data_IF_304694688241
#
_entry.id   IF_304694688241
#
_cell.length_a   1.000
_cell.length_b   1.000
_cell.length_c   1.000
_cell.angle_alpha   90.00
_cell.angle_beta   90.00
_cell.angle_gamma   90.00
#
_symmetry.space_group_name_H-M   'P 1'
#
loop_
_entity.id
_entity.type
_entity.pdbx_description
1 polymer ?
#
# COMPACT_ATOMS: atom_id res chain seq x y z
N UNK A 1 -32.70 -3.56 -10.47
CA UNK A 1 -31.56 -3.91 -9.89
C UNK A 1 -30.90 -4.74 -10.70
N UNK A 2 -31.02 -5.83 -11.68
CA UNK A 2 -29.62 -6.70 -12.24
C UNK A 2 -29.09 -5.34 -13.08
N UNK A 3 -29.45 -4.18 -13.69
CA UNK A 3 -28.84 -3.07 -14.24
C UNK A 3 -28.05 -2.63 -13.93
N UNK A 4 -28.33 -1.62 -12.57
CA UNK A 4 -27.33 -1.25 -11.03
C UNK A 4 -26.77 -2.24 -10.95
N UNK A 5 -26.47 -3.12 -10.86
CA UNK A 5 -25.67 -4.19 -10.10
C UNK A 5 -24.35 -4.39 -11.27
N UNK A 6 -24.98 -4.40 -12.93
CA UNK A 6 -23.83 -4.32 -13.85
C UNK A 6 -23.10 -3.18 -13.62
N UNK A 7 -23.93 -1.45 -13.37
CA UNK A 7 -22.96 -0.34 -13.36
C UNK A 7 -22.52 -0.67 -12.31
N UNK A 8 -22.42 -0.86 -11.69
CA UNK A 8 -21.36 -1.05 -10.06
C UNK A 8 -20.26 -1.60 -10.19
N UNK A 9 -20.72 -3.18 -10.79
CA UNK A 9 -19.58 -4.06 -11.39
C UNK A 9 -18.68 -2.76 -12.63
N UNK A 10 -19.23 -2.29 -13.51
CA UNK A 10 -18.04 -1.93 -14.20
C UNK A 10 -18.09 -0.28 -13.90
N UNK A 11 -18.31 0.16 -12.82
CA UNK A 11 -17.51 1.43 -11.92
C UNK A 11 -16.38 0.84 -11.17
N UNK A 12 -16.50 -0.46 -10.69
CA UNK A 12 -15.45 -0.99 -9.65
C UNK A 12 -14.50 -1.67 -10.37
N UNK A 13 -14.95 -1.82 -11.88
CA UNK A 13 -13.38 -2.49 -12.83
C UNK A 13 -12.84 -1.59 -13.45
N UNK A 14 -13.67 0.05 -13.84
CA UNK A 14 -12.91 1.34 -14.10
C UNK A 14 -12.22 1.59 -12.96
N UNK A 15 -12.51 1.84 -12.11
CA UNK A 15 -11.41 2.18 -10.89
C UNK A 15 -10.48 1.11 -10.36
N UNK A 16 -10.66 0.04 -10.44
CA UNK A 16 -9.25 -0.72 -11.07
C UNK A 16 -8.47 -0.50 -11.96
N UNK A 17 -8.97 -0.28 -13.28
CA UNK A 17 -8.42 -0.01 -14.69
C UNK A 17 -7.46 1.39 -14.76
N UNK A 18 -7.86 2.46 -13.78
CA UNK A 18 -7.63 4.19 -13.72
C UNK A 18 -6.31 3.68 -12.57
N UNK A 19 -5.28 3.09 -12.78
CA UNK A 19 -3.96 2.73 -12.70
C UNK A 19 -3.18 3.80 -13.56
N UNK A 20 -3.58 4.75 -13.16
CA UNK A 20 -3.16 6.13 -13.51
C UNK A 20 -1.49 6.39 -12.68
N UNK A 21 -0.38 5.29 -13.40
CA UNK A 21 0.67 6.47 -13.16
C UNK A 21 1.35 6.67 -12.02
N UNK A 22 0.88 6.46 -10.96
CA UNK A 22 2.21 6.97 -9.90
C UNK A 22 3.68 7.25 -10.04
N UNK A 23 3.84 7.08 -11.35
CA UNK A 23 5.08 6.60 -11.89
C UNK A 23 5.30 8.30 -12.07
N UNK A 24 5.99 9.08 -11.21
CA UNK A 24 6.15 10.54 -10.85
C UNK A 24 7.47 10.00 -9.75
N UNK A 25 8.69 9.47 -10.74
CA UNK A 25 9.71 9.45 -9.76
C UNK A 25 10.10 9.33 -8.42
N UNK A 26 9.71 8.34 -7.38
CA UNK A 26 10.19 7.94 -6.51
C UNK A 26 11.68 8.09 -6.52
N UNK A 27 12.54 8.89 -6.79
CA UNK A 27 13.88 9.43 -6.59
C UNK A 27 13.76 9.73 -5.06
N UNK A 28 14.63 9.49 -3.98
CA UNK A 28 15.21 10.10 -2.77
C UNK A 28 15.57 10.96 -3.36
N UNK A 29 15.03 12.70 -3.65
CA UNK A 29 15.97 13.81 -3.95
C UNK A 29 14.99 15.23 -3.61
N UNK A 30 15.35 15.93 -2.20
CA UNK A 30 14.88 17.35 -2.33
C UNK A 30 13.54 17.26 -2.03
N UNK A 31 13.45 18.30 -0.73
CA UNK A 31 13.81 18.77 0.15
C UNK A 31 12.88 20.28 -0.24
N UNK A 32 12.39 21.07 0.25
CA UNK A 32 11.69 22.90 0.28
C UNK A 32 10.58 22.98 -0.57
N UNK A 33 9.46 22.18 -0.70
CA UNK A 33 8.15 22.92 -1.32
C UNK A 33 6.92 22.54 -0.97
N UNK A 34 6.68 21.32 -0.24
CA UNK A 34 5.43 21.04 -0.35
C UNK A 34 4.75 21.92 1.28
N UNK A 35 4.16 22.49 0.97
CA UNK A 35 3.04 23.35 1.99
C UNK A 35 2.66 22.11 2.72
N UNK A 36 2.18 22.77 4.10
CA UNK A 36 1.11 21.88 4.88
C UNK A 36 0.01 20.76 4.16
N UNK A 37 -0.46 21.29 3.41
CA UNK A 37 -1.65 21.13 2.70
C UNK A 37 -1.02 20.02 1.63
N UNK A 38 0.29 19.79 1.11
CA UNK A 38 0.96 18.83 0.15
C UNK A 38 1.24 17.71 1.15
N UNK A 39 1.70 17.86 2.05
CA UNK A 39 1.91 16.74 3.21
C UNK A 39 0.89 15.89 3.54
N UNK A 40 0.00 16.62 4.43
CA UNK A 40 -1.58 16.24 4.62
C UNK A 40 -2.13 15.56 3.82
N UNK A 41 -2.11 15.55 2.25
CA UNK A 41 -2.69 15.42 1.45
C UNK A 41 -1.97 14.04 0.90
N UNK A 42 -0.90 13.66 0.42
CA UNK A 42 -0.17 12.68 0.73
C UNK A 42 -0.35 11.77 1.67
N UNK A 43 0.14 12.09 3.06
CA UNK A 43 -0.29 11.46 4.05
C UNK A 43 -1.54 10.95 3.98
N UNK A 44 -2.75 10.99 3.82
CA UNK A 44 -4.57 11.27 3.82
C UNK A 44 -4.54 9.91 2.11
N UNK A 45 -4.02 10.44 1.07
CA UNK A 45 -4.14 9.31 0.11
C UNK A 45 -3.24 8.26 0.04
N UNK A 46 -1.95 8.05 0.83
CA UNK A 46 -1.31 6.89 1.02
C UNK A 46 -1.77 5.98 2.04
N UNK A 47 -2.16 7.03 3.00
CA UNK A 47 -3.22 5.86 4.44
C UNK A 47 -4.80 5.18 3.94
N UNK A 48 -5.42 6.05 3.00
CA UNK A 48 -6.26 5.29 2.36
C UNK A 48 -6.29 4.32 1.57
N UNK A 49 -4.84 4.43 0.70
CA UNK A 49 -4.31 3.35 -0.10
C UNK A 49 -4.02 2.10 0.70
N UNK A 50 -2.48 2.10 2.05
CA UNK A 50 -2.37 1.19 2.40
C UNK A 50 -3.33 0.76 3.68
N UNK A 51 -4.51 0.65 3.88
CA UNK A 51 -5.80 0.63 4.35
C UNK A 51 -6.39 -0.02 3.53
N UNK A 52 -6.66 -0.01 2.20
CA UNK A 52 -7.23 -0.45 1.14
C UNK A 52 -6.26 -1.32 0.96
N UNK A 53 -5.62 -1.72 0.61
CA UNK A 53 -4.42 -2.83 -0.04
C UNK A 53 -3.30 -3.30 0.97
N UNK A 54 -3.76 -3.73 2.12
CA UNK A 54 -2.77 -4.18 3.01
C UNK A 54 -2.55 -5.49 2.63
N UNK A 55 -3.55 -6.05 2.29
CA UNK A 55 -3.94 -7.28 2.07
C UNK A 55 -2.88 -7.77 0.87
N UNK A 56 -2.72 -7.10 0.37
CA UNK A 56 -1.66 -7.49 -0.76
C UNK A 56 -0.15 -7.84 -0.19
N UNK A 57 -0.02 -7.13 0.84
CA UNK A 57 1.32 -8.14 1.59
C UNK A 57 1.12 -9.50 1.98
N UNK A 58 0.09 -10.00 1.90
CA UNK A 58 0.30 -11.63 2.24
C UNK A 58 1.09 -12.13 1.22
N UNK A 59 0.38 -12.51 0.10
CA UNK A 59 0.82 -12.68 -1.22
C UNK A 59 2.37 -12.82 -1.48
N UNK A 60 2.84 -11.11 -1.60
CA UNK A 60 4.06 -10.66 -1.30
C UNK A 60 5.03 -11.10 -0.54
N UNK A 61 5.05 -11.60 0.38
CA UNK A 61 5.74 -11.76 1.69
C UNK A 61 5.67 -13.37 1.11
N UNK A 62 4.69 -13.91 0.78
CA UNK A 62 4.97 -15.62 0.38
C UNK A 62 5.89 -15.64 -0.53
N UNK A 63 5.96 -15.23 -1.72
CA UNK A 63 6.48 -15.26 -3.08
C UNK A 63 7.63 -14.49 -2.58
N UNK A 64 7.98 -13.88 -2.01
CA UNK A 64 9.28 -13.10 -1.55
C UNK A 64 10.19 -14.23 -0.33
N UNK A 65 9.62 -15.21 0.38
CA UNK A 65 10.58 -15.63 0.85
C UNK A 65 10.88 -16.87 0.30
N UNK A 66 9.65 -17.18 -0.53
CA UNK A 66 9.53 -18.77 -1.27
C UNK A 66 11.06 -18.35 -2.28
N UNK A 67 10.81 -17.12 -2.37
CA UNK A 67 12.00 -16.86 -4.01
C UNK A 67 13.34 -16.77 -2.93
N UNK A 68 13.59 -16.37 -1.66
CA UNK A 68 14.90 -16.27 -1.08
C UNK A 68 15.31 -17.40 -0.14
N UNK A 69 14.26 -18.59 0.26
CA UNK A 69 14.80 -19.64 0.85
C UNK A 69 14.26 -21.15 0.06
N UNK A 70 13.22 -21.40 0.27
CA UNK A 70 12.43 -22.82 -0.33
C UNK A 70 10.96 -22.29 -0.47
N UNK A 71 10.13 -23.25 -1.16
CA UNK A 71 8.69 -23.20 -0.98
C UNK A 71 8.16 -23.87 0.25
N UNK A 72 8.48 -24.52 0.89
CA UNK A 72 8.09 -24.82 2.44
C UNK A 72 8.21 -23.56 3.33
N UNK A 73 9.48 -23.07 3.34
CA UNK A 73 9.80 -22.20 3.99
C UNK A 73 8.89 -20.99 3.81
N UNK A 74 8.94 -20.37 2.76
CA UNK A 74 7.89 -19.45 2.28
C UNK A 74 6.44 -19.32 2.47
N UNK A 75 5.94 -20.33 2.04
CA UNK A 75 4.63 -20.83 2.46
C UNK A 75 4.11 -20.49 3.76
N UNK A 76 4.96 -21.30 4.77
CA UNK A 76 4.82 -20.85 6.08
C UNK A 76 5.06 -19.57 6.78
N UNK A 77 6.40 -19.51 6.93
CA UNK A 77 7.02 -18.04 7.25
C UNK A 77 6.61 -17.12 6.67
N UNK A 78 6.37 -17.19 5.54
CA UNK A 78 6.36 -15.76 3.96
C UNK A 78 4.36 -15.70 4.36
N UNK A 79 3.95 -16.76 5.10
CA UNK A 79 2.49 -16.54 5.36
C UNK A 79 2.30 -15.95 6.75
N UNK A 80 3.10 -16.57 7.71
CA UNK A 80 3.00 -15.49 8.91
C UNK A 80 3.40 -14.18 8.68
N UNK A 81 4.88 -14.36 7.97
CA UNK A 81 5.30 -12.59 7.99
C UNK A 81 3.65 -11.57 7.36
N UNK A 82 3.87 -12.51 6.00
CA UNK A 82 2.83 -11.64 5.11
C UNK A 82 1.12 -10.82 5.96
N UNK A 83 0.87 -11.98 7.06
CA UNK A 83 -0.18 -11.43 8.00
C UNK A 83 0.18 -10.54 8.69
N UNK A 84 1.44 -10.40 8.99
CA UNK A 84 2.20 -9.17 9.94
C UNK A 84 2.17 -8.11 9.64
N UNK A 85 2.75 -8.08 8.12
CA UNK A 85 2.69 -6.94 7.36
C UNK A 85 1.55 -6.62 7.12
N UNK A 86 0.47 -7.09 6.84
CA UNK A 86 -0.47 -7.12 6.42
C UNK A 86 -1.61 -6.37 7.50
N UNK A 87 -1.40 -6.82 8.59
CA UNK A 87 -1.88 -5.67 9.50
C UNK A 87 -1.41 -4.70 10.01
N UNK A 88 -0.24 -4.87 10.57
CA UNK A 88 0.75 -3.53 10.25
C UNK A 88 0.47 -2.15 9.16
N UNK A 89 0.30 -2.63 8.22
CA UNK A 89 0.27 -1.78 6.87
C UNK A 89 -1.00 -0.84 7.21
N UNK A 90 -2.03 -1.95 7.19
CA UNK A 90 -3.43 -1.28 7.29
C UNK A 90 -3.80 -0.59 8.59
N UNK A 91 -3.26 -1.10 9.55
CA UNK A 91 -3.34 -0.21 10.96
C UNK A 91 -2.99 1.08 10.69
N UNK A 92 -0.85 0.81 10.49
CA UNK A 92 -1.02 2.34 9.91
C UNK A 92 -1.47 3.46 8.93
N UNK A 93 -2.02 2.85 8.23
CA UNK A 93 -3.36 3.22 6.66
C UNK A 93 -4.14 3.67 7.77
N UNK A 94 -4.98 3.52 8.42
CA UNK A 94 -6.38 3.84 9.16
C UNK A 94 -5.57 4.76 10.47
N UNK A 95 -4.68 5.05 10.82
CA UNK A 95 -3.97 6.10 11.67
C UNK A 95 -3.16 6.91 10.66
N UNK A 96 -2.60 6.93 9.72
CA UNK A 96 -2.50 7.94 8.92
C UNK A 96 -3.52 8.81 8.06
N UNK A 97 -4.81 7.79 7.58
CA UNK A 97 -6.22 8.55 7.75
C UNK A 97 -6.58 9.24 8.81
N UNK A 98 -6.51 8.62 9.82
CA UNK A 98 -6.88 9.55 11.24
C UNK A 98 -6.49 10.90 11.56
N UNK A 99 -5.26 10.72 11.44
CA UNK A 99 -4.07 11.91 11.63
C UNK A 99 -3.61 12.62 10.41
N UNK A 100 -4.18 12.66 9.71
CA UNK A 100 -3.56 13.43 8.39
C UNK A 100 -3.19 14.78 8.34
N UNK A 101 -4.38 15.68 8.97
CA UNK A 101 -3.54 16.84 9.46
C UNK A 101 -2.51 17.43 10.16
N UNK A 102 -1.59 16.64 10.89
CA UNK A 102 -0.67 16.32 11.30
C UNK A 102 0.74 15.89 10.19
N UNK A 103 1.39 17.06 10.05
CA UNK A 103 2.47 16.45 8.95
C UNK A 103 3.74 15.73 9.68
N UNK A 104 3.50 14.63 9.30
CA UNK A 104 4.57 13.16 9.11
C UNK A 104 4.90 12.70 8.12
N UNK A 105 6.21 12.82 8.43
CA UNK A 105 6.82 11.38 6.87
C UNK A 105 6.84 10.04 7.07
N UNK A 106 6.57 9.77 5.82
CA UNK A 106 5.98 8.13 5.76
C UNK A 106 6.35 7.18 6.82
N UNK A 107 5.67 6.45 7.48
CA UNK A 107 5.68 5.67 8.07
C UNK A 107 6.02 4.25 7.74
N UNK A 108 5.67 3.90 6.43
CA UNK A 108 6.03 2.54 5.89
C UNK A 108 6.74 2.72 4.64
N UNK A 109 7.53 2.34 4.56
CA UNK A 109 8.47 1.94 3.08
C UNK A 109 8.75 0.76 2.76
N UNK A 110 8.22 0.36 1.22
CA UNK A 110 7.34 1.38 0.05
C UNK A 110 6.15 2.31 0.61
N UNK A 111 6.25 3.07 0.12
CA UNK A 111 4.67 4.12 0.65
C UNK A 111 3.65 3.26 0.18
N UNK A 112 3.80 2.74 -1.05
CA UNK A 112 2.89 1.69 -1.56
C UNK A 112 3.08 0.17 -1.65
N UNK A 113 2.14 -0.33 -1.47
CA UNK A 113 2.23 -1.76 -1.83
C UNK A 113 3.36 -2.37 -2.80
N UNK A 114 2.26 -1.82 -4.10
CA UNK A 114 2.83 -2.16 -5.49
C UNK A 114 3.66 -1.34 -5.51
N UNK A 115 4.74 -0.18 -5.02
CA UNK A 115 5.47 0.27 -5.46
C UNK A 115 7.04 -0.43 -5.79
N UNK A 116 7.06 -1.29 -4.83
CA UNK A 116 8.19 -2.56 -5.26
C UNK A 116 7.90 -3.88 -4.30
N UNK A 117 7.77 -4.51 -5.26
CA UNK A 117 7.33 -5.77 -4.56
C UNK A 117 8.67 -7.19 -4.70
N UNK A 118 9.98 -6.55 -4.73
CA UNK A 118 10.88 -7.26 -4.38
C UNK A 118 11.53 -6.86 -3.00
N UNK A 119 10.96 -5.88 -2.19
CA UNK A 119 11.51 -5.63 -1.17
C UNK A 119 10.00 -5.40 -0.32
N UNK A 120 10.98 -6.38 1.41
CA UNK A 120 9.69 -6.34 2.37
C UNK A 120 9.63 -4.85 2.79
N UNK A 121 8.31 -4.71 3.69
CA UNK A 121 7.69 -3.82 4.05
C UNK A 121 8.41 -2.96 5.38
N UNK A 122 9.06 -2.08 5.41
CA UNK A 122 9.25 -1.68 6.95
C UNK A 122 8.25 -0.78 7.40
N UNK A 123 8.04 -0.43 8.84
CA UNK A 123 7.07 0.36 9.49
C UNK A 123 7.76 0.93 10.67
#
# INVERSE_FOLDING_TARGET
>A
MKKMTKLFWMLLLYLVSSQAVATSSYGYGLGYGQGYIGTTSEKFVTGIANTATGFVELPKNIILRTQRDSVVHGMTIGLVSGIMHTVARTVIGVFDVATFLIPTPPSIQPTFVWQDFSVESSY
#
